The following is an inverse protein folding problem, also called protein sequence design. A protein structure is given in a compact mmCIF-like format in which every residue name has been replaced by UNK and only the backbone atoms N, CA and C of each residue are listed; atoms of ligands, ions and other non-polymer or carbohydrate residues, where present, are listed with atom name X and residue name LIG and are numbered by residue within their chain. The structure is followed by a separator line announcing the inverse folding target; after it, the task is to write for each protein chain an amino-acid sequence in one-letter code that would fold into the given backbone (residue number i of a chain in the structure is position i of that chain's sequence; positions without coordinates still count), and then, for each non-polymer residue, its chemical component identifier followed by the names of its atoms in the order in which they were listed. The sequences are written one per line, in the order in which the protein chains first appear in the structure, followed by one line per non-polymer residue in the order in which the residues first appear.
data_IF_275518384463
#
_entry.id   IF_275518384463
#
_cell.length_a   1.000
_cell.length_b   1.000
_cell.length_c   1.000
_cell.angle_alpha   90.00
_cell.angle_beta   90.00
_cell.angle_gamma   90.00
#
_symmetry.space_group_name_H-M   'P 1'
#
loop_
_entity.id
_entity.type
_entity.pdbx_description
1 polymer ?
#
# COMPACT_ATOMS: atom_id res chain seq x y z
N UNK A 1 -9.00 10.85 14.93
CA UNK A 1 -9.07 9.37 14.34
C UNK A 1 -8.14 9.48 13.63
N UNK A 2 -7.23 8.49 13.60
CA UNK A 2 -6.23 8.51 12.11
C UNK A 2 -6.29 8.17 10.87
N UNK A 3 -7.25 7.56 10.49
CA UNK A 3 -7.78 7.24 9.34
C UNK A 3 -8.06 8.90 8.63
N UNK A 4 -9.40 8.93 9.49
CA UNK A 4 -9.77 10.64 9.30
C UNK A 4 -8.63 11.34 8.92
N UNK A 5 -8.01 11.63 9.82
CA UNK A 5 -6.33 12.66 9.48
C UNK A 5 -6.06 12.15 7.85
N UNK A 6 -5.53 10.63 7.87
CA UNK A 6 -4.70 10.51 6.53
C UNK A 6 -5.63 10.62 5.35
N UNK A 7 -6.79 10.41 5.54
CA UNK A 7 -8.17 11.05 4.37
C UNK A 7 -7.62 12.40 3.83
N UNK A 8 -8.22 13.18 4.58
CA UNK A 8 -7.79 14.83 4.94
C UNK A 8 -5.93 15.15 4.34
N UNK A 9 -5.66 14.52 4.97
CA UNK A 9 -3.76 14.19 4.16
C UNK A 9 -4.01 14.18 2.87
N UNK A 10 -4.38 13.15 2.68
CA UNK A 10 -4.43 12.44 0.70
C UNK A 10 -5.38 14.36 -0.02
N UNK A 11 -6.16 14.12 1.02
CA UNK A 11 -7.19 15.30 0.27
C UNK A 11 -6.64 16.52 0.04
N UNK A 12 -6.12 17.04 1.09
CA UNK A 12 -5.12 18.13 0.92
C UNK A 12 -3.39 18.33 0.07
N UNK A 13 -2.93 16.86 -0.31
CA UNK A 13 -1.89 16.76 -1.10
C UNK A 13 -2.72 16.54 -3.26
N UNK A 14 -3.50 15.75 -2.73
CA UNK A 14 -4.43 16.51 -4.02
C UNK A 14 -4.41 17.72 -4.30
N UNK A 15 -5.35 18.66 -3.40
CA UNK A 15 -5.32 19.58 -3.33
C UNK A 15 -4.56 21.11 -3.69
N UNK A 16 -3.24 20.92 -3.23
CA UNK A 16 -2.16 21.64 -3.07
C UNK A 16 -1.67 21.34 -4.43
N UNK A 17 -1.40 20.07 -4.88
CA UNK A 17 -0.66 19.38 -6.23
C UNK A 17 -1.62 20.30 -7.47
N UNK A 18 -2.97 20.48 -7.40
CA UNK A 18 -3.99 21.10 -8.56
C UNK A 18 -3.52 22.53 -8.43
N UNK A 19 -2.99 23.30 -7.08
CA UNK A 19 -2.56 24.57 -7.50
C UNK A 19 -1.16 24.87 -7.88
N UNK A 20 -0.24 23.51 -7.50
CA UNK A 20 1.47 23.82 -8.00
C UNK A 20 1.29 24.03 -9.30
N UNK A 21 0.50 23.06 -10.41
CA UNK A 21 0.36 22.90 -11.60
C UNK A 21 -0.13 24.04 -12.64
N UNK A 22 -0.39 25.21 -11.47
CA UNK A 22 -0.75 26.51 -12.45
C UNK A 22 0.64 27.84 -12.00
N UNK A 23 1.72 27.10 -11.91
CA UNK A 23 2.74 27.81 -11.77
C UNK A 23 4.47 27.58 -12.36
N UNK A 24 4.43 27.33 -13.71
CA UNK A 24 5.67 27.20 -14.06
C UNK A 24 6.28 28.26 -14.72
N UNK A 25 7.83 28.06 -14.74
CA UNK A 25 8.43 29.50 -14.63
C UNK A 25 8.97 29.02 -15.98
N UNK A 26 9.33 27.77 -16.21
CA UNK A 26 9.82 27.15 -17.78
C UNK A 26 9.82 26.06 -17.74
N UNK A 27 9.93 25.66 -19.17
CA UNK A 27 9.46 24.20 -19.31
C UNK A 27 10.30 22.78 -18.81
N UNK A 28 11.63 23.45 -18.12
CA UNK A 28 12.18 22.65 -17.44
C UNK A 28 11.80 22.03 -16.25
N UNK A 29 11.51 23.20 -15.56
CA UNK A 29 10.54 23.34 -14.14
C UNK A 29 9.41 22.92 -14.21
N UNK A 30 8.79 22.83 -14.71
CA UNK A 30 7.01 21.91 -15.17
C UNK A 30 7.98 20.41 -15.22
N UNK A 31 8.43 20.03 -16.31
CA UNK A 31 8.66 18.82 -16.03
C UNK A 31 9.50 18.22 -15.12
N UNK A 32 10.24 18.37 -13.90
CA UNK A 32 10.88 18.32 -12.72
C UNK A 32 9.69 18.51 -11.74
N UNK A 33 8.66 19.44 -11.61
CA UNK A 33 7.26 19.38 -11.19
C UNK A 33 6.28 18.12 -11.26
N UNK A 34 6.07 17.58 -12.76
CA UNK A 34 4.98 16.75 -13.13
C UNK A 34 5.71 15.36 -12.78
N UNK A 35 7.38 15.22 -12.55
CA UNK A 35 7.50 14.11 -12.04
C UNK A 35 7.58 13.86 -10.49
N UNK A 36 7.75 14.34 -9.70
CA UNK A 36 7.56 14.70 -8.29
C UNK A 36 6.34 14.29 -7.70
N UNK A 37 5.61 15.41 -8.80
CA UNK A 37 4.08 15.40 -8.35
C UNK A 37 3.45 13.87 -8.50
N UNK A 38 4.12 12.72 -9.76
CA UNK A 38 3.68 11.32 -10.07
C UNK A 38 4.34 10.72 -9.16
N UNK A 39 5.04 10.83 -8.38
CA UNK A 39 5.93 10.22 -7.38
C UNK A 39 4.95 10.41 -6.06
N UNK A 40 4.90 11.61 -5.35
CA UNK A 40 3.89 11.67 -4.56
C UNK A 40 2.55 11.17 -4.43
N UNK A 41 1.97 10.94 -5.67
CA UNK A 41 0.57 10.45 -5.81
C UNK A 41 0.90 9.16 -5.45
N UNK A 42 1.76 8.83 -6.35
CA UNK A 42 1.89 7.11 -6.00
C UNK A 42 2.44 6.60 -4.37
N UNK A 43 3.15 7.27 -3.81
CA UNK A 43 3.41 7.46 -1.98
C UNK A 43 2.26 7.12 -1.69
N UNK A 44 1.35 8.18 -1.86
CA UNK A 44 -0.30 8.42 -1.47
C UNK A 44 -0.99 7.09 -1.65
N UNK A 45 -1.19 6.51 -2.64
CA UNK A 45 -1.68 5.45 -2.98
C UNK A 45 -1.42 4.05 -2.26
N UNK A 46 0.18 4.07 -2.32
CA UNK A 46 0.08 2.75 -1.80
C UNK A 46 -0.09 2.90 -0.23
N UNK A 47 -0.15 3.94 0.57
CA UNK A 47 -0.33 4.70 2.14
C UNK A 47 -1.56 4.10 1.70
N UNK A 48 -2.65 4.52 1.50
CA UNK A 48 -3.86 4.49 0.99
C UNK A 48 -4.51 2.52 0.91
N UNK A 49 -3.73 2.11 0.07
CA UNK A 49 -3.46 0.50 0.33
C UNK A 49 -3.22 -0.40 1.52
N UNK A 50 -2.47 0.12 2.09
CA UNK A 50 -1.89 -0.40 3.38
C UNK A 50 -2.87 -0.06 4.49
N UNK A 51 -3.28 1.16 4.82
CA UNK A 51 -4.45 0.96 5.49
C UNK A 51 -5.68 0.37 5.68
N UNK A 52 -5.71 0.06 3.89
CA UNK A 52 -6.89 -1.34 3.90
C UNK A 52 -6.33 -2.23 4.39
N UNK A 53 -4.98 -2.77 3.79
CA UNK A 53 -4.40 -3.59 4.93
C UNK A 53 -4.98 -4.15 6.27
N UNK A 54 -4.29 -3.12 6.63
CA UNK A 54 -4.42 -3.15 8.15
C UNK A 54 -5.84 -3.16 8.60
N UNK A 55 -6.85 -2.34 8.03
CA UNK A 55 -7.92 -2.66 8.05
C UNK A 55 -9.05 -4.22 8.01
N UNK A 56 -8.53 -5.02 7.13
CA UNK A 56 -8.44 -6.30 6.82
C UNK A 56 -7.76 -7.00 8.03
N UNK A 57 -6.63 -6.24 8.46
CA UNK A 57 -6.16 -7.36 9.68
C UNK A 57 -6.98 -7.03 11.10
N UNK A 58 -7.32 -6.24 11.38
CA UNK A 58 -8.06 -6.15 12.69
C UNK A 58 -9.09 -7.07 11.99
N UNK A 59 -9.77 -6.78 10.98
CA UNK A 59 -11.22 -7.52 11.01
C UNK A 59 -10.89 -9.23 11.27
N UNK A 60 -9.83 -9.50 10.58
CA UNK A 60 -9.13 -10.94 11.26
C UNK A 60 -8.55 -11.41 12.49
N UNK A 61 -8.26 -10.10 13.16
CA UNK A 61 -8.43 -10.16 15.11
C UNK A 61 -9.53 -10.29 15.26
N UNK A 62 -10.23 -10.00 14.99
CA UNK A 62 -11.69 -9.50 15.77
C UNK A 62 -12.50 -10.69 15.78
N UNK A 63 -12.29 -11.29 13.79
CA UNK A 63 -12.83 -12.74 13.92
C UNK A 63 -12.03 -14.18 14.57
N UNK A 64 -11.41 -14.00 14.98
CA UNK A 64 -10.42 -15.13 15.06
C UNK A 64 -9.42 -15.89 13.93
N UNK A 65 -9.13 -14.94 12.79
CA UNK A 65 -8.93 -15.85 11.77
C UNK A 65 -7.27 -15.18 11.81
N UNK A 66 -6.94 -14.29 12.43
CA UNK A 66 -5.37 -13.78 12.48
C UNK A 66 -4.64 -14.88 12.68
N UNK A 67 -3.70 -14.93 11.56
CA UNK A 67 -2.46 -15.87 11.69
C UNK A 67 -2.41 -17.03 11.28
N UNK A 68 -3.27 -17.33 10.24
CA UNK A 68 -3.56 -18.17 9.29
C UNK A 68 -3.76 -18.05 8.02
N UNK A 69 -3.07 -18.87 7.13
CA UNK A 69 -3.03 -18.45 5.25
C UNK A 69 -3.46 -18.87 4.89
N UNK A 70 -4.12 -17.74 4.16
CA UNK A 70 -5.62 -17.68 3.43
C UNK A 70 -5.31 -18.83 2.03
N UNK A 71 -4.04 -18.99 1.86
CA UNK A 71 -3.82 -20.19 0.55
C UNK A 71 -4.14 -21.49 1.08
N UNK A 72 -3.52 -22.01 2.58
CA UNK A 72 -4.07 -23.32 2.65
C UNK A 72 -3.62 -23.54 4.30
N UNK A 73 -4.56 -22.29 4.77
CA UNK A 73 -4.69 -22.98 6.24
C UNK A 73 -4.57 -23.28 7.09
N UNK A 74 -2.69 -23.24 6.86
CA UNK A 74 -1.42 -23.30 8.03
C UNK A 74 -1.39 -22.23 8.85
N UNK A 75 -0.95 -22.30 10.10
CA UNK A 75 -0.43 -21.01 10.54
C UNK A 75 0.69 -20.41 9.83
N UNK A 76 1.18 -19.01 9.99
CA UNK A 76 2.23 -17.86 9.84
C UNK A 76 2.93 -17.87 10.56
N UNK A 77 4.37 -18.07 10.28
CA UNK A 77 5.35 -18.55 11.32
C UNK A 77 5.53 -17.09 12.20
N UNK A 78 5.41 -16.60 13.24
CA UNK A 78 5.43 -15.64 14.01
C UNK A 78 6.67 -14.56 13.78
N UNK A 79 7.55 -15.04 13.82
CA UNK A 79 8.55 -14.02 12.95
C UNK A 79 7.99 -13.13 11.28
N UNK A 80 7.62 -13.81 10.83
CA UNK A 80 6.76 -13.43 9.57
C UNK A 80 5.23 -12.20 10.11
N UNK A 81 5.11 -12.78 10.79
CA UNK A 81 3.70 -12.04 11.17
C UNK A 81 4.23 -10.37 12.47
N UNK A 82 5.48 -10.76 12.78
CA UNK A 82 6.22 -9.40 13.84
C UNK A 82 7.15 -8.82 12.61
N UNK A 83 7.48 -9.15 11.32
CA UNK A 83 8.42 -8.54 10.40
C UNK A 83 7.13 -8.05 9.90
N UNK A 84 6.11 -7.92 9.51
CA UNK A 84 5.03 -8.01 8.36
C UNK A 84 3.26 -8.51 9.16
N UNK A 85 3.23 -7.47 10.35
CA UNK A 85 1.80 -8.38 10.51
C UNK A 85 0.54 -7.81 9.59
N UNK A 86 0.60 -7.82 8.88
CA UNK A 86 -0.60 -7.33 7.69
C UNK A 86 -0.57 -8.89 6.67
N UNK A 87 0.55 -9.64 6.75
CA UNK A 87 0.90 -10.55 5.83
C UNK A 87 -0.38 -11.74 5.90
N UNK A 88 -1.14 -12.13 4.85
CA UNK A 88 -1.89 -12.71 4.81
C UNK A 88 -1.76 -14.38 4.30
N UNK A 89 -0.41 -13.93 3.88
CA UNK A 89 -0.06 -15.78 3.48
C UNK A 89 1.39 -16.14 4.21
N UNK A 90 1.21 -17.45 4.41
CA UNK A 90 2.85 -18.31 4.50
C UNK A 90 3.70 -18.03 3.85
N UNK A 91 5.09 -18.90 4.02
CA UNK A 91 6.17 -18.10 3.47
C UNK A 91 5.85 -18.94 1.43
N UNK A 92 5.76 -20.38 1.97
CA UNK A 92 5.21 -21.30 0.68
C UNK A 92 4.11 -20.84 -0.14
N UNK A 93 3.16 -20.35 0.30
CA UNK A 93 2.25 -19.89 -0.68
C UNK A 93 2.23 -18.79 -1.14
N UNK A 94 3.33 -17.50 -0.53
CA UNK A 94 3.76 -16.32 -1.04
C UNK A 94 4.96 -16.99 -2.07
N UNK A 95 6.08 -18.02 -1.73
CA UNK A 95 6.78 -17.98 -2.96
C UNK A 95 6.24 -18.47 -3.92
N UNK A 96 5.02 -19.77 -4.15
CA UNK A 96 4.62 -20.24 -5.62
C UNK A 96 3.96 -19.07 -6.10
N UNK A 97 3.42 -18.03 -5.52
CA UNK A 97 2.37 -17.09 -5.92
C UNK A 97 3.51 -16.24 -6.86
N UNK A 98 4.63 -15.66 -6.05
CA UNK A 98 5.75 -15.35 -6.65
C UNK A 98 6.30 -15.64 -7.95
N UNK A 99 6.74 -16.84 -8.07
CA UNK A 99 6.87 -17.72 -9.20
C UNK A 99 5.85 -17.79 -10.31
N UNK A 100 4.60 -17.59 -9.78
CA UNK A 100 3.37 -17.61 -10.75
C UNK A 100 3.20 -16.47 -11.62
N UNK A 101 3.65 -15.12 -10.65
CA UNK A 101 3.16 -14.06 -11.05
C UNK A 101 4.86 -13.60 -12.23
N UNK A 102 6.19 -14.55 -11.70
CA UNK A 102 7.50 -13.96 -13.27
C UNK A 102 6.81 -15.20 -14.31
N UNK A 103 6.32 -16.60 -14.17
CA UNK A 103 5.95 -16.89 -15.14
C UNK A 103 4.86 -15.98 -16.11
N UNK A 104 3.72 -15.49 -15.22
CA UNK A 104 2.93 -14.63 -16.55
C UNK A 104 3.41 -13.75 -17.01
N UNK A 105 4.55 -12.84 -16.38
CA UNK A 105 5.22 -11.33 -16.57
C UNK A 105 5.77 -11.50 -18.05
N UNK A 106 6.36 -12.85 -18.74
CA UNK A 106 7.20 -13.25 -19.38
C UNK A 106 6.27 -13.53 -20.79
#
# INVERSE_FOLDING_TARGET
DWKAELSEELDRTVHTMQDEVTMFADPNDRASQESDMTLELRNRDRERKLIKKIDETLRNIDHEEYGYCEGCGVEIGLKRLEARPTATLCIDCKTLDELRERQVAK
#
